data_IF_838763692833
#
_entry.id   IF_838763692833
#
_cell.length_a   1.000
_cell.length_b   1.000
_cell.length_c   1.000
_cell.angle_alpha   90.00
_cell.angle_beta   90.00
_cell.angle_gamma   90.00
#
_symmetry.space_group_name_H-M   'P 1'
#
loop_
_entity.id
_entity.type
_entity.pdbx_description
1 polymer ?
#
# COMPACT_ATOMS: atom_id res chain seq x y z
N UNK A 1 -9.90 -3.46 -20.88
CA UNK A 1 -9.18 -4.21 -20.85
C UNK A 1 -9.18 -4.89 -19.75
N UNK A 2 -9.08 -6.11 -19.77
CA UNK A 2 -9.16 -7.08 -18.24
C UNK A 2 -7.45 -7.01 -18.06
N UNK A 3 -6.77 -6.93 -16.84
CA UNK A 3 -5.63 -6.73 -16.50
C UNK A 3 -5.28 -8.53 -15.93
N UNK A 4 -4.08 -9.02 -16.36
CA UNK A 4 -3.33 -10.11 -16.52
C UNK A 4 -3.66 -10.39 -14.84
N UNK A 5 -3.80 -9.74 -14.02
CA UNK A 5 -4.15 -10.03 -12.32
C UNK A 5 -5.75 -10.45 -12.44
N UNK A 6 -6.72 -10.66 -13.48
CA UNK A 6 -7.67 -10.39 -12.85
C UNK A 6 -8.17 -11.95 -13.48
N UNK A 7 -6.98 -12.75 -14.66
CA UNK A 7 -7.15 -13.72 -14.95
C UNK A 7 -6.65 -15.22 -14.51
N UNK A 8 -6.49 -14.75 -13.47
CA UNK A 8 -6.10 -15.89 -12.28
C UNK A 8 -5.91 -15.51 -11.09
N UNK A 9 -6.38 -16.13 -10.03
CA UNK A 9 -6.46 -15.78 -8.55
C UNK A 9 -5.34 -15.57 -8.26
N UNK A 10 -5.15 -14.03 -7.41
CA UNK A 10 -3.68 -13.75 -6.99
C UNK A 10 -3.47 -13.17 -5.79
N UNK A 11 -2.79 -13.34 -4.98
CA UNK A 11 -2.00 -12.64 -3.96
C UNK A 11 -2.05 -11.66 -4.09
N UNK A 12 -2.82 -10.69 -3.18
CA UNK A 12 -1.87 -9.07 -2.89
C UNK A 12 -1.70 -9.07 -1.44
N UNK A 13 -0.42 -8.15 -1.31
CA UNK A 13 0.20 -8.29 -0.05
C UNK A 13 0.16 -6.58 -0.35
N UNK A 14 -0.31 -6.02 1.02
CA UNK A 14 0.06 -4.84 1.25
C UNK A 14 0.63 -4.66 2.70
N UNK A 15 0.59 -3.33 2.71
CA UNK A 15 1.60 -3.28 4.30
C UNK A 15 0.11 -2.81 5.48
N UNK A 16 0.31 -3.15 6.94
CA UNK A 16 -0.75 -2.76 7.86
C UNK A 16 -0.79 -0.90 7.95
N UNK A 17 -1.24 -0.34 7.53
CA UNK A 17 -1.34 1.28 7.14
C UNK A 17 -1.75 2.03 8.81
N UNK A 18 -1.73 1.76 10.01
CA UNK A 18 -2.41 1.86 10.92
C UNK A 18 -3.68 2.85 10.82
N UNK A 19 -3.61 3.54 12.01
CA UNK A 19 -5.12 4.55 11.91
C UNK A 19 -5.05 5.40 10.94
N UNK A 20 -4.05 6.11 11.03
CA UNK A 20 -3.63 7.58 10.21
C UNK A 20 -2.17 7.37 9.23
N UNK A 21 -2.70 6.93 7.99
CA UNK A 21 -1.38 6.45 7.56
C UNK A 21 -0.60 7.71 7.06
N UNK A 22 -1.70 9.19 6.52
CA UNK A 22 -1.28 10.14 6.27
C UNK A 22 0.06 10.69 6.87
N UNK A 23 -0.48 10.36 8.41
CA UNK A 23 0.45 11.51 9.07
C UNK A 23 1.80 10.77 9.24
N UNK A 24 1.69 9.60 9.21
CA UNK A 24 3.00 8.64 9.39
C UNK A 24 3.81 8.63 7.81
N UNK A 25 3.05 8.85 6.63
CA UNK A 25 4.07 9.56 4.98
C UNK A 25 4.29 11.03 5.27
N UNK A 26 3.54 11.54 5.94
CA UNK A 26 4.00 13.26 5.76
C UNK A 26 5.13 13.56 6.49
N UNK A 27 5.83 12.72 7.67
CA UNK A 27 7.07 12.85 8.39
C UNK A 27 7.80 13.03 7.49
N UNK A 28 8.69 13.91 7.77
CA UNK A 28 10.28 14.38 7.23
C UNK A 28 9.98 14.95 5.91
N UNK A 29 8.66 14.97 4.98
CA UNK A 29 8.00 15.90 4.20
C UNK A 29 8.23 17.24 4.24
N UNK A 30 9.01 18.13 3.52
CA UNK A 30 9.22 19.39 3.69
C UNK A 30 8.42 20.23 2.82
N UNK A 31 8.06 19.75 1.63
CA UNK A 31 7.25 20.24 0.93
C UNK A 31 5.74 20.43 0.81
N UNK A 32 5.56 21.74 1.32
CA UNK A 32 3.82 21.59 1.03
C UNK A 32 2.70 21.07 -0.01
N UNK A 33 3.02 21.20 -1.32
CA UNK A 33 2.25 20.98 -2.03
C UNK A 33 1.82 19.42 -1.64
N UNK A 34 3.18 18.29 -2.06
CA UNK A 34 3.41 17.04 -1.24
C UNK A 34 2.26 16.72 -0.51
N UNK A 35 3.25 17.67 0.81
CA UNK A 35 1.20 17.28 2.26
C UNK A 35 0.34 17.40 1.75
N UNK A 36 0.07 18.52 1.17
CA UNK A 36 -1.56 19.13 0.82
C UNK A 36 -1.82 17.50 0.30
N UNK A 37 -1.50 16.61 -0.67
CA UNK A 37 -1.78 16.03 -1.90
C UNK A 37 -1.54 14.76 -0.48
N UNK A 38 -1.07 14.09 -0.39
CA UNK A 38 -0.62 12.59 0.99
C UNK A 38 -1.99 13.42 1.48
N UNK A 39 -2.07 14.31 2.69
CA UNK A 39 -3.68 14.26 3.73
C UNK A 39 -4.90 14.16 2.68
N UNK A 40 -5.18 14.36 1.41
CA UNK A 40 -6.01 14.14 0.82
C UNK A 40 -5.98 13.00 0.07
N UNK A 41 -5.29 11.99 0.25
CA UNK A 41 -5.08 10.20 -0.29
C UNK A 41 -6.10 9.67 1.19
N UNK A 42 -7.30 9.18 -0.06
CA UNK A 42 -7.92 7.99 1.31
C UNK A 42 -7.65 7.07 1.43
N UNK A 43 -6.33 6.43 1.83
CA UNK A 43 -5.92 5.30 1.89
C UNK A 43 -6.56 4.23 2.29
N UNK A 44 -6.79 4.13 3.38
CA UNK A 44 -8.23 3.20 4.26
C UNK A 44 -9.59 3.40 3.03
N UNK A 45 -9.73 3.58 2.59
CA UNK A 45 -11.16 3.47 1.53
C UNK A 45 -10.46 2.94 0.13
N UNK A 46 -9.22 2.77 0.05
CA UNK A 46 -8.61 2.41 -1.03
C UNK A 46 -8.54 0.91 -0.89
N UNK A 47 -7.44 0.98 0.15
CA UNK A 47 -7.66 -0.21 0.53
C UNK A 47 -8.87 -1.23 0.72
N UNK A 48 -9.81 -0.88 1.45
CA UNK A 48 -11.47 -1.47 1.54
C UNK A 48 -11.37 -1.67 -0.44
N UNK A 49 -11.52 -0.84 -1.32
CA UNK A 49 -12.25 -1.00 -2.27
C UNK A 49 -11.24 -2.20 -2.94
N UNK A 50 -9.87 -1.97 -2.90
CA UNK A 50 -9.07 -3.15 -3.56
C UNK A 50 -9.31 -4.77 -2.67
N UNK A 51 -9.59 -4.78 -1.34
CA UNK A 51 -10.26 -5.93 -0.39
C UNK A 51 -11.52 -6.26 -1.19
N UNK A 52 -12.40 -5.38 -1.80
CA UNK A 52 -13.58 -5.88 -1.93
C UNK A 52 -13.54 -6.28 -3.56
N UNK A 53 -12.85 -5.55 -4.33
CA UNK A 53 -12.27 -6.46 -5.76
C UNK A 53 -11.71 -7.65 -5.49
N UNK A 54 -10.96 -7.82 -5.02
CA UNK A 54 -10.00 -8.81 -4.58
C UNK A 54 -11.05 -10.14 -4.06
N UNK A 55 -11.91 -10.02 -3.46
CA UNK A 55 -13.19 -11.02 -3.14
C UNK A 55 -14.09 -11.16 -3.89
N UNK A 56 -14.74 -10.38 -5.19
CA UNK A 56 -15.03 -10.67 -5.94
C UNK A 56 -14.44 -11.53 -7.17
N UNK A 57 -13.07 -11.64 -7.06
CA UNK A 57 -12.41 -12.22 -8.28
C UNK A 57 -12.06 -13.63 -7.67
N UNK A 58 -11.96 -13.45 -6.20
CA UNK A 58 -11.67 -15.17 -5.95
C UNK A 58 -9.98 -14.67 -5.25
N UNK A 59 -9.46 -13.44 -5.18
CA UNK A 59 -8.24 -13.38 -4.55
C UNK A 59 -7.92 -13.01 -3.37
N UNK A 60 -7.06 -12.97 -2.66
CA UNK A 60 -6.46 -12.87 -1.24
C UNK A 60 -5.92 -11.68 -1.03
N UNK A 61 -6.40 -10.95 -0.19
CA UNK A 61 -5.20 -9.69 0.65
C UNK A 61 -4.68 -10.43 2.07
N UNK A 62 -3.31 -10.37 1.88
CA UNK A 62 -2.83 -10.41 3.01
C UNK A 62 -2.06 -8.52 3.52
N UNK A 63 -1.94 -8.89 4.85
CA UNK A 63 -1.41 -7.47 5.54
C UNK A 63 -0.11 -7.87 6.38
N UNK A 64 1.31 -7.39 6.26
CA UNK A 64 2.32 -7.43 6.68
C UNK A 64 2.71 -6.19 6.97
N UNK A 65 3.79 -6.28 7.63
CA UNK A 65 4.28 -5.30 8.66
C UNK A 65 5.00 -4.54 7.71
N UNK A 66 4.82 -3.26 7.56
CA UNK A 66 6.41 -2.31 7.10
C UNK A 66 7.21 -2.38 7.58
N UNK A 67 7.67 -3.27 8.09
CA UNK A 67 9.16 -3.00 8.65
C UNK A 67 9.69 -3.39 7.61
N UNK A 68 10.50 -2.28 7.61
CA UNK A 68 11.55 -1.81 6.40
C UNK A 68 11.50 -1.84 4.90
N UNK A 69 10.05 -2.00 4.66
CA UNK A 69 9.53 -1.34 2.99
C UNK A 69 10.18 -0.01 3.19
N UNK A 70 11.00 -0.26 1.82
CA UNK A 70 11.34 0.62 1.12
C UNK A 70 13.21 1.49 1.94
N UNK A 71 13.38 0.53 2.86
CA UNK A 71 14.75 0.80 3.64
C UNK A 71 15.40 -0.80 3.68
N UNK A 72 15.61 -1.56 2.94
CA UNK A 72 16.20 -2.33 2.24
C UNK A 72 16.55 -2.51 1.35
N UNK A 73 17.75 -2.97 0.73
CA UNK A 73 18.00 -3.31 -0.88
C UNK A 73 17.49 -4.46 -1.33
N UNK A 74 17.03 -4.55 -2.09
CA UNK A 74 15.87 -5.94 -2.53
C UNK A 74 17.12 -7.08 -3.22
N UNK A 75 18.15 -6.65 -3.33
CA UNK A 75 19.52 -7.41 -3.84
C UNK A 75 20.57 -7.68 -2.43
N UNK A 76 20.65 -6.93 -1.80
CA UNK A 76 21.89 -7.40 -0.94
C UNK A 76 21.22 -7.60 0.30
N UNK A 77 19.79 -7.53 0.41
CA UNK A 77 18.85 -7.44 2.08
C UNK A 77 19.88 -6.75 3.17
N UNK A 78 20.16 -5.41 2.74
CA UNK A 78 20.97 -4.30 4.15
C UNK A 78 20.22 -3.13 3.61
N UNK A 79 20.46 -2.27 4.91
CA UNK A 79 19.52 -1.33 4.94
C UNK A 79 20.28 -0.26 4.32
N UNK A 80 19.17 0.55 3.61
CA UNK A 80 19.67 1.62 2.24
C UNK A 80 20.29 2.84 3.47
#
# INVERSE_FOLDING_TARGET
MANELTKTPAIIITEELGENPQESMINGIGRDELRHRIKQTPFKALEKAVEDKALERGSRIFHVSAYRNSRACPMHFVKL
#
